data_IF_809616060455
#
_entry.id   IF_809616060455
#
_cell.length_a   1.000
_cell.length_b   1.000
_cell.length_c   1.000
_cell.angle_alpha   90.00
_cell.angle_beta   90.00
_cell.angle_gamma   90.00
#
_symmetry.space_group_name_H-M   'P 1'
#
loop_
_entity.id
_entity.type
_entity.pdbx_description
1 polymer ?
#
# COMPACT_ATOMS: atom_id res chain seq x y z
N UNK A 1 -31.47 -60.62 32.50
CA UNK A 1 -32.71 -60.11 31.24
C UNK A 1 -32.26 -59.51 30.35
N UNK A 2 -31.61 -59.48 29.61
CA UNK A 2 -31.98 -59.41 27.61
C UNK A 2 -30.92 -59.73 26.41
N UNK A 3 -31.36 -60.13 26.17
CA UNK A 3 -30.45 -60.90 24.51
C UNK A 3 -29.78 -59.91 23.77
N UNK A 4 -28.54 -60.11 23.10
CA UNK A 4 -27.83 -59.72 21.94
C UNK A 4 -28.14 -60.76 21.34
N UNK A 5 -28.64 -60.73 19.75
CA UNK A 5 -29.08 -61.39 18.65
C UNK A 5 -27.86 -61.25 17.62
N UNK A 6 -27.04 -61.94 17.44
CA UNK A 6 -26.40 -61.40 15.92
C UNK A 6 -26.91 -61.88 14.59
N UNK A 7 -26.56 -61.21 13.63
CA UNK A 7 -26.88 -62.09 12.35
C UNK A 7 -25.93 -61.29 11.26
N UNK A 8 -24.84 -62.05 10.51
CA UNK A 8 -24.06 -61.96 9.62
C UNK A 8 -25.00 -61.33 8.22
N UNK A 9 -24.18 -60.81 7.55
CA UNK A 9 -23.71 -61.26 5.64
C UNK A 9 -22.65 -60.30 5.25
N UNK A 10 -21.91 -60.99 4.95
CA UNK A 10 -21.10 -60.79 3.59
C UNK A 10 -21.42 -60.43 2.46
N UNK A 11 -21.01 -59.60 1.62
CA UNK A 11 -20.96 -59.61 0.32
C UNK A 11 -20.10 -58.78 -0.24
N UNK A 12 -18.88 -59.44 -0.33
CA UNK A 12 -18.10 -58.96 -1.53
C UNK A 12 -18.41 -58.45 -2.98
N UNK A 13 -17.82 -57.75 -3.61
CA UNK A 13 -18.23 -57.21 -4.94
C UNK A 13 -17.51 -56.41 -5.45
N UNK A 14 -16.12 -56.83 -6.56
CA UNK A 14 -15.70 -55.96 -6.95
C UNK A 14 -15.86 -55.35 -8.10
N UNK A 15 -15.78 -54.47 -9.13
CA UNK A 15 -15.84 -53.74 -9.76
C UNK A 15 -14.76 -52.83 -10.38
N UNK A 16 -13.94 -53.05 -10.70
CA UNK A 16 -12.74 -52.25 -12.06
C UNK A 16 -13.24 -51.95 -13.67
N UNK A 17 -14.29 -50.78 -13.72
CA UNK A 17 -14.38 -50.12 -15.41
C UNK A 17 -13.81 -49.32 -15.10
N UNK A 18 -12.67 -49.76 -16.43
CA UNK A 18 -11.57 -48.53 -16.75
C UNK A 18 -12.99 -47.75 -17.57
N UNK A 19 -13.27 -46.75 -17.50
CA UNK A 19 -13.57 -45.39 -18.31
C UNK A 19 -12.27 -44.55 -18.94
N UNK A 20 -11.76 -44.74 -19.91
CA UNK A 20 -11.53 -44.05 -21.46
C UNK A 20 -12.28 -42.92 -21.28
N UNK A 21 -11.99 -42.02 -21.20
CA UNK A 21 -12.45 -40.73 -21.67
C UNK A 21 -11.92 -40.06 -22.17
N UNK A 22 -11.04 -39.73 -23.59
CA UNK A 22 -10.25 -38.72 -23.85
C UNK A 22 -11.70 -38.32 -24.72
N UNK A 23 -11.67 -37.01 -23.54
CA UNK A 23 -12.44 -35.70 -24.12
C UNK A 23 -11.65 -34.73 -25.18
N UNK A 24 -11.65 -34.67 -26.26
CA UNK A 24 -11.18 -33.71 -27.08
C UNK A 24 -11.62 -32.58 -26.61
N UNK A 25 -10.92 -31.93 -25.96
CA UNK A 25 -10.87 -30.20 -25.41
C UNK A 25 -10.70 -29.55 -27.22
N UNK A 26 -11.62 -29.39 -27.52
CA UNK A 26 -11.50 -28.07 -28.68
C UNK A 26 -11.48 -27.16 -27.68
N UNK A 27 -10.41 -26.58 -28.11
CA UNK A 27 -9.98 -25.11 -27.65
C UNK A 27 -10.42 -23.68 -27.97
N UNK A 28 -11.66 -23.45 -27.15
CA UNK A 28 -12.80 -22.85 -27.48
C UNK A 28 -11.68 -21.68 -27.19
N UNK A 29 -11.77 -21.24 -28.04
CA UNK A 29 -11.47 -19.38 -28.28
C UNK A 29 -11.40 -18.67 -26.99
N UNK A 30 -10.76 -18.73 -26.15
CA UNK A 30 -10.84 -17.24 -25.33
C UNK A 30 -10.78 -16.11 -25.90
N UNK A 31 -12.19 -15.62 -25.73
CA UNK A 31 -12.22 -14.05 -26.33
C UNK A 31 -11.07 -13.42 -25.06
N UNK A 32 -9.76 -13.15 -25.67
CA UNK A 32 -8.68 -12.23 -25.32
C UNK A 32 -9.29 -10.71 -25.19
N UNK A 33 -10.34 -10.45 -24.21
CA UNK A 33 -10.03 -9.06 -23.44
C UNK A 33 -9.24 -8.33 -24.03
N UNK A 34 -9.87 -6.91 -24.72
CA UNK A 34 -7.92 -6.37 -24.97
C UNK A 34 -7.42 -5.71 -24.04
N UNK A 35 -6.18 -6.25 -23.78
CA UNK A 35 -5.11 -5.31 -22.73
C UNK A 35 -5.32 -4.03 -23.83
N UNK A 36 -5.73 -2.95 -22.92
CA UNK A 36 -5.58 -1.63 -23.25
C UNK A 36 -4.03 -1.16 -23.68
N UNK A 37 -3.39 -1.30 -24.70
CA UNK A 37 -2.43 -1.17 -24.42
C UNK A 37 -2.19 0.30 -25.08
N UNK A 38 -1.92 0.77 -23.91
CA UNK A 38 -1.60 2.71 -24.09
C UNK A 38 -3.17 3.23 -22.50
N UNK A 39 -1.83 3.51 -21.52
CA UNK A 39 -2.74 4.00 -20.59
C UNK A 39 -3.17 5.65 -20.50
N UNK A 40 -4.57 5.60 -21.19
CA UNK A 40 -5.08 6.49 -21.39
C UNK A 40 -6.00 7.01 -20.06
N UNK A 41 -6.05 7.47 -19.17
CA UNK A 41 -6.74 7.88 -17.91
C UNK A 41 -8.46 7.87 -18.57
N UNK A 42 -9.36 6.90 -17.86
CA UNK A 42 -10.41 7.28 -18.36
C UNK A 42 -11.12 8.59 -17.62
N UNK A 43 -12.30 8.88 -17.84
CA UNK A 43 -13.33 10.00 -17.20
C UNK A 43 -13.23 10.50 -16.15
N UNK A 44 -12.89 9.12 -15.36
CA UNK A 44 -12.97 8.71 -14.18
C UNK A 44 -11.93 8.86 -13.02
N UNK A 45 -10.88 8.51 -13.75
CA UNK A 45 -9.52 8.70 -13.26
C UNK A 45 -9.06 10.02 -13.64
N UNK A 46 -9.18 10.87 -14.77
CA UNK A 46 -8.73 12.19 -14.67
C UNK A 46 -9.56 13.34 -13.99
N UNK A 47 -10.88 12.74 -13.64
CA UNK A 47 -11.27 13.85 -12.71
C UNK A 47 -10.94 13.61 -11.01
N UNK A 48 -10.30 12.49 -11.33
CA UNK A 48 -9.73 12.22 -9.81
C UNK A 48 -8.05 12.57 -9.81
N UNK A 49 -7.65 12.98 -11.17
CA UNK A 49 -6.17 13.45 -10.76
C UNK A 49 -6.31 15.04 -11.09
N UNK A 50 -7.46 15.68 -12.06
CA UNK A 50 -7.82 17.44 -11.58
C UNK A 50 -8.04 17.92 -10.53
N UNK A 51 -8.90 16.81 -9.65
CA UNK A 51 -9.11 17.33 -8.22
C UNK A 51 -8.22 17.85 -7.05
N UNK A 52 -7.03 16.73 -7.40
CA UNK A 52 -5.65 17.08 -6.47
C UNK A 52 -5.45 17.59 -6.18
N UNK A 53 -5.66 18.98 -7.08
CA UNK A 53 -4.55 20.36 -7.21
C UNK A 53 -4.89 21.48 -6.03
N UNK A 54 -5.88 21.03 -5.20
CA UNK A 54 -6.34 22.01 -4.16
C UNK A 54 -6.18 21.06 -2.55
N UNK A 55 -6.15 19.76 -2.87
CA UNK A 55 -5.94 18.79 -2.08
C UNK A 55 -4.75 18.98 -0.92
N UNK A 56 -5.11 19.05 0.10
CA UNK A 56 -3.64 18.45 1.44
C UNK A 56 -3.00 17.52 0.92
N UNK A 57 -1.52 17.53 0.85
CA UNK A 57 -0.77 15.98 0.63
C UNK A 57 0.23 15.81 1.86
N UNK A 58 0.78 14.38 1.80
CA UNK A 58 1.72 14.35 2.61
C UNK A 58 3.54 13.57 1.13
N UNK A 59 4.09 14.22 1.29
CA UNK A 59 5.40 13.75 0.71
C UNK A 59 6.11 12.74 1.28
N UNK A 60 6.36 11.62 0.94
CA UNK A 60 7.12 11.13 1.60
C UNK A 60 9.17 10.37 0.16
N UNK A 61 9.56 11.43 0.57
CA UNK A 61 11.07 10.70 -0.14
C UNK A 61 12.23 10.00 0.00
N UNK A 62 12.36 9.51 -1.03
CA UNK A 62 13.74 8.37 -0.37
C UNK A 62 14.95 9.03 -1.50
N UNK A 63 16.12 8.36 -2.30
CA UNK A 63 17.34 8.65 -2.60
C UNK A 63 16.54 8.49 -4.00
N UNK A 64 15.85 7.81 -4.50
CA UNK A 64 15.65 7.53 -6.09
C UNK A 64 14.02 7.43 -5.83
N UNK A 65 13.38 8.09 -5.24
CA UNK A 65 11.18 8.13 -4.96
C UNK A 65 11.33 8.93 -4.83
N UNK A 66 9.96 9.70 -5.09
CA UNK A 66 9.07 10.39 -3.91
C UNK A 66 8.22 9.95 -4.74
N UNK A 67 6.73 9.86 -2.80
CA UNK A 67 5.49 9.59 -3.24
C UNK A 67 4.50 10.37 -2.59
N UNK A 68 3.68 11.29 -3.32
CA UNK A 68 2.56 12.46 -2.83
C UNK A 68 1.63 11.78 -2.91
N UNK A 69 1.24 11.62 -1.80
CA UNK A 69 -0.38 11.21 -1.65
C UNK A 69 -1.46 12.30 -1.14
N UNK A 70 -2.46 12.21 -1.85
CA UNK A 70 -3.18 13.75 -1.96
C UNK A 70 -4.25 12.95 -0.87
N UNK A 71 -5.34 13.87 -0.67
CA UNK A 71 -6.10 13.78 0.75
C UNK A 71 -7.48 14.17 0.61
N UNK A 72 -8.66 13.71 0.53
CA UNK A 72 -9.93 13.99 0.67
C UNK A 72 -10.60 13.82 1.91
N UNK A 73 -10.47 14.73 3.21
CA UNK A 73 -10.65 14.37 4.16
C UNK A 73 -9.48 13.57 5.35
N UNK A 74 -9.75 12.96 5.63
CA UNK A 74 -8.87 11.62 5.61
C UNK A 74 -8.68 10.24 4.92
N UNK A 75 -9.07 10.08 3.65
CA UNK A 75 -8.72 8.70 2.76
C UNK A 75 -7.69 9.56 1.94
N UNK A 76 -6.96 8.88 1.36
CA UNK A 76 -6.03 9.04 0.20
C UNK A 76 -6.69 8.83 -0.76
N UNK A 77 -6.80 9.84 -1.98
CA UNK A 77 -7.81 9.58 -3.26
C UNK A 77 -6.70 9.33 -4.17
N UNK A 78 -5.43 9.60 -4.44
CA UNK A 78 -4.67 9.56 -5.36
C UNK A 78 -3.51 9.19 -4.57
N UNK A 79 -1.99 8.72 -5.12
CA UNK A 79 -0.61 8.63 -5.16
C UNK A 79 0.03 9.09 -6.31
N UNK A 80 0.84 10.02 -6.86
CA UNK A 80 1.86 10.58 -7.39
C UNK A 80 3.45 9.42 -6.64
N UNK A 81 3.74 9.07 -8.06
CA UNK A 81 5.16 8.55 -8.17
C UNK A 81 6.03 9.05 -8.63
N UNK A 82 6.85 9.53 -8.71
CA UNK A 82 8.25 9.85 -9.53
C UNK A 82 9.24 9.72 -9.33
N UNK A 83 10.19 9.65 -9.56
CA UNK A 83 12.03 9.20 -9.67
C UNK A 83 12.33 8.08 -10.35
N UNK A 84 13.03 6.79 -10.29
CA UNK A 84 13.25 5.89 -11.24
C UNK A 84 11.73 5.01 -11.36
N UNK A 85 10.79 5.04 -10.70
CA UNK A 85 9.91 4.87 -10.96
C UNK A 85 8.61 5.57 -11.06
N UNK A 86 7.84 5.77 -12.38
CA UNK A 86 6.65 6.42 -12.69
C UNK A 86 5.55 5.78 -12.90
N UNK A 87 4.54 5.90 -11.16
CA UNK A 87 3.35 5.27 -11.19
C UNK A 87 2.26 6.66 -10.90
N UNK A 88 0.87 6.36 -10.96
CA UNK A 88 0.25 6.79 -10.68
C UNK A 88 -1.22 5.94 -9.86
N UNK A 89 -1.57 6.13 -8.67
CA UNK A 89 -2.62 5.31 -7.93
C UNK A 89 -3.55 6.11 -7.45
N UNK A 90 -4.43 5.45 -8.22
CA UNK A 90 -6.07 6.03 -8.09
C UNK A 90 -6.72 5.13 -6.84
N UNK A 91 -7.48 5.78 -6.25
CA UNK A 91 -8.34 5.50 -5.13
C UNK A 91 -9.39 5.74 -4.82
N UNK A 92 -10.72 5.06 -4.89
CA UNK A 92 -12.41 5.62 -4.24
C UNK A 92 -12.49 4.54 -3.10
N UNK A 93 -13.14 5.46 -2.14
CA UNK A 93 -13.47 5.21 -0.60
C UNK A 93 -12.31 4.23 0.22
N UNK A 94 -11.52 5.05 -0.21
CA UNK A 94 -9.78 3.82 0.34
C UNK A 94 -9.49 3.18 -0.39
N UNK A 95 -10.22 2.08 -1.07
CA UNK A 95 -9.23 1.15 -2.92
C UNK A 95 -9.05 1.35 -3.21
N UNK A 96 -8.29 0.82 -3.54
CA UNK A 96 -7.45 0.98 -5.14
C UNK A 96 -8.39 0.62 -5.96
N UNK A 97 -8.24 1.61 -7.05
CA UNK A 97 -8.91 1.27 -7.73
C UNK A 97 -8.51 1.23 -9.60
N UNK A 98 -7.51 1.84 -9.63
CA UNK A 98 -6.72 1.61 -10.94
C UNK A 98 -4.97 2.22 -10.53
N UNK A 99 -3.93 1.24 -10.93
CA UNK A 99 -2.35 1.64 -11.62
C UNK A 99 -2.08 2.22 -12.34
N UNK A 100 -1.62 3.72 -12.82
CA UNK A 100 -1.43 3.41 -13.99
C UNK A 100 0.53 3.86 -14.32
N UNK A 101 1.18 3.09 -15.23
CA UNK A 101 2.37 3.22 -15.27
C UNK A 101 2.82 3.51 -16.89
N UNK A 102 4.23 3.61 -16.73
CA UNK A 102 5.03 3.93 -18.31
C UNK A 102 4.39 3.26 -18.95
N UNK A 103 3.43 1.78 -18.98
CA UNK A 103 3.43 0.91 -19.94
C UNK A 103 2.40 0.31 -20.03
N UNK A 104 1.31 0.00 -18.71
CA UNK A 104 0.20 -0.22 -18.60
C UNK A 104 -0.78 0.44 -17.59
N UNK A 105 -2.07 0.36 -18.32
CA UNK A 105 -3.27 1.19 -17.24
C UNK A 105 -3.85 -0.46 -16.58
N UNK A 106 -3.81 -0.75 -15.08
CA UNK A 106 -4.16 -1.32 -14.28
C UNK A 106 -5.88 -0.99 -13.91
N UNK A 107 -6.86 -1.21 -14.43
CA UNK A 107 -7.92 -1.03 -14.15
C UNK A 107 -8.49 -2.49 -13.16
N UNK A 108 -8.76 -2.02 -12.03
CA UNK A 108 -9.38 -3.09 -11.09
C UNK A 108 -11.42 -2.82 -10.68
N UNK A 109 -11.66 -2.14 -11.55
CA UNK A 109 -12.87 -2.12 -11.33
C UNK A 109 -14.19 -3.43 -11.93
N UNK A 110 -13.11 -3.99 -12.69
CA UNK A 110 -13.42 -4.81 -13.94
C UNK A 110 -12.98 -6.15 -13.40
N UNK A 111 -13.81 -7.20 -13.06
CA UNK A 111 -13.86 -8.51 -12.65
C UNK A 111 -12.43 -9.36 -13.78
N UNK A 112 -11.87 -10.40 -12.95
CA UNK A 112 -11.02 -11.61 -13.33
C UNK A 112 -9.67 -10.53 -13.77
N UNK A 113 -9.04 -9.94 -12.91
CA UNK A 113 -7.61 -9.62 -12.17
C UNK A 113 -6.91 -10.85 -12.99
N UNK A 114 -5.76 -10.45 -13.84
CA UNK A 114 -4.46 -11.50 -13.78
C UNK A 114 -3.44 -11.50 -12.40
N UNK A 115 -2.57 -12.43 -12.45
CA UNK A 115 -1.75 -12.25 -11.30
C UNK A 115 -0.99 -11.50 -11.24
N UNK A 116 -0.39 -10.52 -12.22
CA UNK A 116 0.59 -9.99 -12.46
C UNK A 116 -0.26 -8.17 -11.78
N UNK A 117 -1.67 -8.49 -12.44
CA UNK A 117 -2.71 -7.15 -12.06
C UNK A 117 -2.57 -7.28 -10.58
N UNK A 118 -2.67 -8.38 -9.93
CA UNK A 118 -3.06 -8.51 -8.59
C UNK A 118 -1.61 -7.96 -7.55
N UNK A 119 -0.40 -8.64 -8.51
CA UNK A 119 0.56 -7.95 -7.47
C UNK A 119 0.93 -6.26 -7.43
N UNK A 120 0.07 -5.99 -8.74
CA UNK A 120 0.38 -4.24 -8.78
C UNK A 120 -1.03 -4.08 -7.94
N UNK A 121 -1.96 -4.36 -7.67
CA UNK A 121 -2.92 -3.89 -6.59
C UNK A 121 -2.16 -4.19 -4.89
N UNK A 122 -1.58 -5.21 -5.30
CA UNK A 122 -1.01 -5.21 -3.49
C UNK A 122 0.25 -4.50 -3.37
N UNK A 123 1.05 -4.15 -4.53
CA UNK A 123 2.01 -3.00 -3.95
C UNK A 123 0.99 -2.10 -4.03
N UNK A 124 0.59 -1.55 -4.71
CA UNK A 124 -0.12 0.21 -4.53
C UNK A 124 -1.21 -0.21 -3.27
N UNK A 125 -1.57 -1.06 -2.66
CA UNK A 125 -2.57 -1.05 -0.84
C UNK A 125 -1.25 -0.97 -0.19
N UNK A 126 0.24 -1.55 0.13
CA UNK A 126 0.94 -1.49 0.85
C UNK A 126 1.26 -0.14 0.63
N UNK A 127 1.20 0.70 -0.45
CA UNK A 127 1.76 2.20 -0.26
C UNK A 127 0.81 2.68 0.52
N UNK A 128 -0.28 2.58 0.04
CA UNK A 128 -1.34 3.10 0.50
C UNK A 128 -1.81 3.15 2.09
N UNK A 129 -1.01 2.16 3.08
CA UNK A 129 -1.10 1.61 4.08
C UNK A 129 0.33 2.66 4.95
N UNK A 130 1.13 2.77 4.07
CA UNK A 130 2.66 3.30 4.68
C UNK A 130 1.90 4.91 4.47
N UNK A 131 1.55 5.69 3.50
CA UNK A 131 1.32 6.67 3.20
C UNK A 131 0.17 7.61 3.83
N UNK A 132 -0.98 6.61 4.34
CA UNK A 132 -2.47 6.96 5.03
C UNK A 132 -1.62 7.70 6.59
N UNK A 133 -3.07 8.29 6.97
CA UNK A 133 -2.63 8.15 8.51
C UNK A 133 -2.54 7.26 9.85
N UNK A 134 -1.47 7.46 10.41
CA UNK A 134 -1.01 6.70 11.61
C UNK A 134 -1.90 6.70 12.92
N UNK A 135 -1.69 6.44 13.92
CA UNK A 135 -1.99 6.54 15.58
C UNK A 135 -1.59 7.86 15.59
N UNK A 136 -0.88 8.38 15.34
CA UNK A 136 -0.49 9.44 15.94
C UNK A 136 -0.87 10.52 15.57
N UNK A 137 -1.04 10.38 14.03
CA UNK A 137 -2.01 11.84 13.92
C UNK A 137 -3.21 11.52 13.92
N UNK A 138 -3.90 10.54 14.50
CA UNK A 138 -5.15 10.33 15.04
C UNK A 138 -5.40 10.72 16.05
N UNK A 139 -4.28 10.80 17.21
CA UNK A 139 -4.18 11.00 18.63
C UNK A 139 -3.72 12.32 19.43
N UNK A 140 -3.03 12.94 17.99
CA UNK A 140 -2.24 14.49 18.68
C UNK A 140 -2.78 15.45 19.27
N UNK A 141 -4.60 15.63 19.32
CA UNK A 141 -4.98 16.09 20.04
C UNK A 141 -5.19 16.39 21.36
N UNK A 142 -4.82 14.69 21.81
CA UNK A 142 -4.90 14.28 23.21
C UNK A 142 -3.31 14.38 23.58
N UNK A 143 -2.67 14.81 23.26
CA UNK A 143 -0.78 15.08 23.73
C UNK A 143 -0.51 16.43 24.09
N UNK A 144 -0.80 16.08 25.69
CA UNK A 144 -0.64 17.18 26.34
C UNK A 144 0.83 17.97 26.59
N UNK A 145 1.79 17.40 25.72
CA UNK A 145 3.58 17.51 26.29
C UNK A 145 3.53 19.02 25.11
N UNK A 146 4.91 19.23 25.37
CA UNK A 146 5.11 20.75 24.37
C UNK A 146 5.62 20.56 22.98
N UNK A 147 5.13 21.56 22.43
CA UNK A 147 5.09 21.46 20.62
C UNK A 147 6.19 20.42 20.22
N UNK A 148 7.52 20.82 20.67
CA UNK A 148 8.65 19.95 20.65
C UNK A 148 8.46 18.38 20.28
N UNK A 149 7.74 18.30 21.91
CA UNK A 149 7.87 16.55 21.70
C UNK A 149 6.76 15.95 21.19
N UNK A 150 5.63 17.14 20.39
CA UNK A 150 4.65 17.07 19.29
C UNK A 150 5.18 16.25 18.00
N UNK A 151 6.58 17.05 17.50
CA UNK A 151 7.43 17.51 16.39
C UNK A 151 7.49 15.68 16.35
N UNK A 152 8.51 15.70 17.41
CA UNK A 152 9.07 14.27 17.77
C UNK A 152 8.55 13.07 17.21
N UNK A 153 7.35 12.91 18.21
CA UNK A 153 6.26 11.97 18.15
C UNK A 153 5.68 11.48 16.95
N UNK A 154 4.80 12.60 16.08
CA UNK A 154 4.86 12.84 14.49
C UNK A 154 5.59 12.12 13.72
N UNK A 155 6.99 13.28 14.06
CA UNK A 155 7.96 12.72 12.76
C UNK A 155 8.06 10.60 13.38
N UNK A 156 8.77 10.29 14.40
CA UNK A 156 8.98 8.90 14.59
C UNK A 156 7.43 8.03 14.42
N UNK A 157 6.51 8.26 15.08
CA UNK A 157 5.15 7.14 14.05
C UNK A 157 4.76 7.60 12.72
N UNK A 158 5.89 8.59 11.87
CA UNK A 158 5.36 8.25 10.65
C UNK A 158 6.82 7.95 9.68
N UNK A 159 8.12 7.70 10.56
CA UNK A 159 9.05 7.37 9.83
C UNK A 159 8.61 5.59 10.39
N UNK A 160 7.99 5.34 11.55
CA UNK A 160 8.00 3.48 11.61
C UNK A 160 7.07 3.02 10.55
N UNK A 161 5.80 4.13 10.69
CA UNK A 161 5.15 3.38 9.47
C UNK A 161 5.59 3.29 7.98
N UNK A 162 6.22 3.82 7.25
CA UNK A 162 6.59 4.14 6.16
C UNK A 162 7.70 3.26 6.12
N UNK A 163 8.94 2.98 7.04
CA UNK A 163 10.05 2.25 6.99
C UNK A 163 9.68 0.59 7.50
N UNK A 164 8.46 0.91 8.02
CA UNK A 164 7.82 -0.73 8.26
C UNK A 164 8.35 -1.62 9.44
N UNK A 165 9.04 -0.27 10.29
CA UNK A 165 9.75 -0.84 11.88
C UNK A 165 9.09 -0.32 12.74
N UNK A 166 8.88 -0.67 14.00
CA UNK A 166 9.13 0.20 15.67
C UNK A 166 11.02 0.68 15.77
N UNK A 167 11.52 -0.13 15.15
CA UNK A 167 13.09 0.30 16.13
C UNK A 167 13.75 1.22 14.87
N UNK A 168 13.75 2.35 15.51
CA UNK A 168 14.18 3.95 14.95
C UNK A 168 15.06 3.93 16.25
N UNK A 169 16.15 4.18 15.84
CA UNK A 169 17.34 4.53 16.93
C UNK A 169 18.18 6.15 15.96
N UNK A 170 17.93 6.99 17.03
CA UNK A 170 18.23 8.42 16.40
C UNK A 170 19.83 8.41 17.11
N UNK A 171 20.89 9.27 16.56
CA UNK A 171 21.92 9.89 17.11
C UNK A 171 21.56 10.91 17.72
N UNK A 172 22.36 11.25 18.61
CA UNK A 172 22.10 12.36 19.75
C UNK A 172 22.64 13.74 19.43
N UNK A 173 22.57 13.83 18.13
CA UNK A 173 22.66 15.25 17.36
C UNK A 173 21.44 15.83 16.91
N UNK A 174 20.29 15.37 17.42
CA UNK A 174 19.08 15.73 17.41
C UNK A 174 18.81 17.38 17.58
N UNK A 175 18.66 18.34 16.58
CA UNK A 175 18.29 19.60 17.04
C UNK A 175 16.98 19.57 16.38
N UNK A 176 15.92 19.85 17.15
CA UNK A 176 14.52 20.79 16.50
C UNK A 176 14.96 22.12 16.46
N UNK A 177 15.45 22.82 15.32
CA UNK A 177 15.45 23.89 14.72
C UNK A 177 14.39 24.91 15.08
N UNK A 178 13.60 23.75 15.11
CA UNK A 178 11.75 24.40 15.04
C UNK A 178 10.93 23.73 15.52
N UNK A 179 9.54 24.25 15.92
CA UNK A 179 8.03 23.02 16.04
C UNK A 179 7.90 22.61 15.07
N UNK A 180 8.20 22.98 13.88
CA UNK A 180 7.59 21.97 13.07
C UNK A 180 8.35 21.37 12.01
N UNK A 181 9.62 21.54 12.29
CA UNK A 181 10.79 20.57 11.19
C UNK A 181 11.53 19.94 12.19
N UNK A 182 11.91 18.56 11.92
CA UNK A 182 12.81 17.75 12.77
C UNK A 182 13.96 17.18 11.74
N UNK A 183 15.16 17.63 11.62
CA UNK A 183 16.36 16.75 11.22
C UNK A 183 17.12 16.09 11.92
N UNK A 184 17.27 14.71 11.50
CA UNK A 184 17.95 13.64 12.61
C UNK A 184 18.83 12.61 11.57
N UNK A 185 19.68 12.17 12.26
CA UNK A 185 20.85 11.34 11.62
C UNK A 185 19.76 10.10 12.31
N UNK A 186 19.45 8.95 11.35
CA UNK A 186 19.20 8.19 12.47
C UNK A 186 19.35 6.57 11.56
N UNK A 187 19.23 5.43 12.72
CA UNK A 187 19.71 3.67 12.22
C UNK A 187 18.12 3.51 12.23
N UNK A 188 17.79 2.52 11.52
CA UNK A 188 16.21 2.06 10.71
C UNK A 188 16.95 0.43 10.28
N UNK A 189 16.19 -0.47 11.16
CA UNK A 189 16.40 -1.99 11.36
C UNK A 189 17.62 -2.33 10.77
N UNK A 190 19.02 -2.46 11.40
CA UNK A 190 20.20 -2.82 10.87
C UNK A 190 21.10 -1.62 10.85
N UNK A 191 22.70 -2.04 9.96
CA UNK A 191 23.31 -1.09 9.88
C UNK A 191 23.10 0.56 9.57
N UNK A 192 22.48 0.52 8.77
CA UNK A 192 21.82 1.91 7.68
C UNK A 192 21.52 2.76 8.59
N UNK A 193 22.40 4.07 7.98
CA UNK A 193 22.51 5.11 8.95
C UNK A 193 21.18 6.14 7.67
N UNK A 194 20.55 6.88 7.69
CA UNK A 194 19.51 7.46 7.10
C UNK A 194 19.45 9.30 7.76
N UNK A 195 20.04 10.27 6.75
CA UNK A 195 19.53 11.29 7.26
C UNK A 195 17.96 11.75 6.47
N UNK A 196 17.40 11.83 7.72
CA UNK A 196 15.85 12.36 7.70
C UNK A 196 15.48 13.88 7.78
N UNK A 197 14.32 13.96 7.26
CA UNK A 197 14.04 15.58 7.47
C UNK A 197 12.33 15.38 7.31
N UNK A 198 11.83 15.79 8.50
CA UNK A 198 10.32 15.50 8.82
C UNK A 198 10.05 17.62 8.78
N UNK A 199 8.59 17.10 8.15
CA UNK A 199 7.99 18.92 8.06
C UNK A 199 6.34 18.37 8.49
N UNK A 200 6.00 19.32 9.63
CA UNK A 200 4.62 19.19 9.69
C UNK A 200 3.81 20.35 9.45
N UNK A 201 2.56 20.17 8.90
CA UNK A 201 1.91 21.16 8.57
C UNK A 201 0.73 21.33 9.72
N UNK A 202 0.51 22.00 10.34
CA UNK A 202 -1.17 22.31 11.37
C UNK A 202 -0.17 20.59 12.62
N UNK A 203 -1.10 19.61 12.42
CA UNK A 203 -1.24 18.35 13.65
C UNK A 203 -0.62 17.63 12.86
N UNK A 204 0.02 17.30 11.75
CA UNK A 204 0.56 16.11 10.85
C UNK A 204 1.62 16.47 9.89
N UNK A 205 2.37 15.10 9.94
CA UNK A 205 3.20 15.01 8.72
C UNK A 205 3.12 15.18 7.61
N UNK A 206 3.82 16.50 7.07
CA UNK A 206 3.25 16.81 5.40
C UNK A 206 4.72 16.55 4.74
N UNK A 207 5.73 16.74 4.98
CA UNK A 207 7.05 15.79 4.53
C UNK A 207 7.63 14.97 5.12
N UNK A 208 8.49 13.92 4.79
CA UNK A 208 9.42 13.16 5.34
C UNK A 208 10.41 12.70 4.24
N UNK A 209 11.55 12.96 4.56
CA UNK A 209 12.67 12.30 3.80
C UNK A 209 13.45 11.45 4.44
N UNK A 210 13.88 10.43 4.23
CA UNK A 210 14.71 8.97 4.33
C UNK A 210 15.73 9.17 3.28
N UNK A 211 16.78 9.65 3.57
CA UNK A 211 17.97 9.83 2.69
C UNK A 211 19.15 8.81 3.31
N UNK A 212 19.75 7.65 2.05
CA UNK A 212 20.38 6.87 2.97
C UNK A 212 21.62 7.60 3.04
N UNK A 213 22.63 7.57 4.52
CA UNK A 213 23.98 8.21 4.30
C UNK A 213 25.08 6.95 3.33
N UNK A 214 25.43 6.90 2.16
CA UNK A 214 26.59 6.26 1.56
C UNK A 214 27.74 6.22 2.29
#
# INVERSE_FOLDING_TARGET
MMKAKNISLLLSVAFAFVLSACSQLTPGKAKSVPVVEKGVENAELKAISDSIKTLPSFIYQTDNQTYTAYFSGKNIVYIDVSGNKVEKIYLKNGQVIAVVNSTKLYDFNVANADVDALQVKRNAESWVKKLSYNSADKNIGAVRTGEEAKLNYLCIAKVQQVAGTKRVLRTSGNSAGSTSRLTAKMRLNGNQFYQMDCILSGDRVAKLSLIANK
#
